data_IF_015626939474
#
_entry.id   IF_015626939474
#
_cell.length_a   1.000
_cell.length_b   1.000
_cell.length_c   1.000
_cell.angle_alpha   90.00
_cell.angle_beta   90.00
_cell.angle_gamma   90.00
#
_symmetry.space_group_name_H-M   'P 1'
#
loop_
_entity.id
_entity.type
_entity.pdbx_description
1 polymer ?
#
# COMPACT_ATOMS: atom_id res chain seq x y z
N UNK A 1 -11.54 15.41 -7.91
CA UNK A 1 -11.78 14.77 -6.45
C UNK A 1 -11.01 13.18 -5.97
N UNK A 2 -10.39 12.65 -7.62
CA UNK A 2 -9.99 11.32 -7.34
C UNK A 2 -8.26 11.99 -8.02
N UNK A 3 -8.20 12.74 -8.72
CA UNK A 3 -6.97 13.44 -9.39
C UNK A 3 -6.43 14.33 -8.06
N UNK A 4 -7.10 15.22 -7.11
CA UNK A 4 -6.44 15.95 -6.32
C UNK A 4 -6.35 14.63 -5.39
N UNK A 5 -6.69 13.49 -4.81
CA UNK A 5 -6.42 12.60 -3.89
C UNK A 5 -5.47 11.96 -4.60
N UNK A 6 -4.81 11.66 -5.68
CA UNK A 6 -3.96 11.19 -6.46
C UNK A 6 -2.38 11.81 -5.99
N UNK A 7 -2.65 13.46 -6.18
CA UNK A 7 -1.90 14.54 -6.31
C UNK A 7 -1.48 14.81 -4.58
N UNK A 8 -2.54 14.46 -3.65
CA UNK A 8 -1.77 14.59 -2.14
C UNK A 8 -1.04 13.48 -1.64
N UNK A 9 -1.49 12.40 -2.44
CA UNK A 9 -1.19 11.29 -2.03
C UNK A 9 0.43 10.98 -2.29
N UNK A 10 1.26 12.05 -3.35
CA UNK A 10 2.12 11.77 -3.99
C UNK A 10 3.19 12.33 -2.87
N UNK A 11 2.29 13.61 -2.17
CA UNK A 11 3.20 14.68 -1.54
C UNK A 11 3.57 13.86 -0.42
N UNK A 12 2.40 13.11 0.40
CA UNK A 12 2.49 12.22 1.75
C UNK A 12 3.32 11.39 1.46
N UNK A 13 3.94 10.91 0.78
CA UNK A 13 5.47 9.88 0.86
C UNK A 13 6.23 10.69 0.68
N UNK A 14 6.34 11.34 0.58
CA UNK A 14 7.89 11.98 0.71
C UNK A 14 8.48 12.27 2.56
N UNK A 15 7.10 11.80 3.45
CA UNK A 15 7.17 12.56 4.66
C UNK A 15 7.27 11.06 5.84
N UNK A 16 7.30 9.89 5.41
CA UNK A 16 7.22 8.74 5.97
C UNK A 16 8.22 7.72 5.98
N UNK A 17 9.70 8.31 7.01
CA UNK A 17 11.39 7.49 6.53
C UNK A 17 10.80 7.02 8.35
N UNK A 18 9.95 7.28 9.16
CA UNK A 18 10.15 6.07 10.13
C UNK A 18 9.68 5.19 10.80
N UNK A 19 8.36 4.69 9.93
CA UNK A 19 7.77 3.72 10.31
C UNK A 19 8.28 2.29 9.97
N UNK A 20 9.24 2.63 9.08
CA UNK A 20 9.90 1.17 8.36
C UNK A 20 11.03 0.57 9.44
N UNK A 21 11.60 1.60 10.15
CA UNK A 21 12.74 1.32 10.72
C UNK A 21 12.33 0.67 12.11
N UNK A 22 11.42 0.28 13.31
CA UNK A 22 10.82 -0.88 14.40
C UNK A 22 10.60 -1.82 14.12
N UNK A 23 9.96 -2.40 12.87
CA UNK A 23 10.07 -3.73 12.66
C UNK A 23 11.20 -4.49 12.11
N UNK A 24 11.74 -3.70 11.33
CA UNK A 24 13.55 -4.06 11.08
C UNK A 24 14.61 -4.13 11.88
N UNK A 25 14.44 -3.45 13.05
CA UNK A 25 15.09 -3.31 14.26
C UNK A 25 15.13 -4.56 14.95
N UNK A 26 13.98 -4.99 15.20
CA UNK A 26 13.56 -6.44 15.48
C UNK A 26 13.90 -7.35 15.04
N UNK A 27 13.95 -7.66 13.41
CA UNK A 27 14.57 -8.73 12.75
C UNK A 27 16.31 -8.52 12.91
N UNK A 28 16.78 -7.36 12.62
CA UNK A 28 18.26 -7.68 12.74
C UNK A 28 18.86 -7.91 14.28
N UNK A 29 17.63 -7.94 15.22
CA UNK A 29 18.72 -7.71 16.39
C UNK A 29 18.49 -9.65 16.53
N UNK A 30 17.63 -10.64 16.04
CA UNK A 30 18.01 -12.44 15.60
C UNK A 30 19.05 -12.59 15.22
N UNK A 31 19.70 -11.54 14.31
CA UNK A 31 20.86 -12.29 13.24
C UNK A 31 22.36 -12.40 13.94
N UNK A 32 22.47 -11.85 14.80
CA UNK A 32 23.69 -11.53 15.21
C UNK A 32 24.16 -13.16 16.38
N UNK A 33 23.93 -14.11 15.46
CA UNK A 33 24.34 -15.47 15.91
C UNK A 33 24.08 -16.95 14.78
N UNK A 34 25.01 -16.27 14.46
CA UNK A 34 25.46 -17.51 13.11
C UNK A 34 26.44 -17.39 12.16
N UNK A 35 27.71 -17.39 12.13
CA UNK A 35 28.72 -17.34 10.77
C UNK A 35 28.27 -18.25 10.21
N UNK A 36 27.64 -17.65 9.19
CA UNK A 36 26.73 -18.42 7.50
C UNK A 36 28.14 -18.76 6.77
N UNK A 37 28.57 -19.80 6.31
CA UNK A 37 29.49 -19.55 5.25
C UNK A 37 28.93 -18.80 3.65
N UNK A 38 29.95 -18.12 3.34
CA UNK A 38 29.74 -17.29 2.35
C UNK A 38 29.07 -18.11 0.58
N UNK A 39 28.25 -19.05 0.62
CA UNK A 39 27.89 -19.86 -0.21
C UNK A 39 26.34 -20.75 0.18
N UNK A 40 25.84 -20.10 1.08
CA UNK A 40 24.68 -20.67 1.59
C UNK A 40 23.20 -19.54 1.09
N UNK A 41 22.27 -19.73 0.16
CA UNK A 41 21.39 -19.19 0.29
C UNK A 41 20.59 -18.60 1.28
N UNK A 42 20.46 -17.41 1.40
CA UNK A 42 20.07 -16.73 2.34
C UNK A 42 18.69 -15.98 2.01
N UNK A 43 17.63 -17.02 2.57
CA UNK A 43 16.01 -17.05 2.32
C UNK A 43 15.44 -15.75 3.09
N UNK A 44 16.11 -15.31 3.83
CA UNK A 44 15.66 -13.78 4.66
C UNK A 44 16.08 -12.54 4.09
N UNK A 45 17.20 -12.71 2.90
CA UNK A 45 17.42 -11.42 2.57
C UNK A 45 16.84 -11.25 0.96
N UNK A 46 16.30 -12.43 0.47
CA UNK A 46 15.67 -12.69 -0.62
C UNK A 46 14.55 -12.51 -0.40
N UNK A 47 13.68 -12.94 0.43
CA UNK A 47 12.27 -12.20 1.12
C UNK A 47 12.22 -10.83 0.88
N UNK A 48 12.90 -10.24 1.91
CA UNK A 48 13.54 -8.61 2.31
C UNK A 48 13.31 -8.37 0.77
N UNK A 49 14.80 -8.28 -0.08
CA UNK A 49 14.79 -7.60 -1.28
C UNK A 49 13.39 -7.47 -2.11
N UNK A 50 12.33 -8.81 -2.12
CA UNK A 50 11.76 -9.18 -2.82
C UNK A 50 10.20 -7.95 -2.00
N UNK A 51 9.92 -8.11 -0.81
CA UNK A 51 8.84 -7.22 -0.23
C UNK A 51 9.33 -5.76 -0.48
N UNK A 52 10.10 -5.34 -0.01
CA UNK A 52 10.90 -4.15 -0.11
C UNK A 52 10.65 -2.95 -1.28
N UNK A 53 10.12 -1.91 -1.10
CA UNK A 53 10.23 -0.78 -1.96
C UNK A 53 11.66 -0.68 -2.86
N UNK A 54 11.64 -0.32 -3.95
CA UNK A 54 13.37 0.05 -4.94
C UNK A 54 13.00 0.80 -6.01
N UNK A 55 14.26 1.50 -5.94
CA UNK A 55 14.61 2.40 -7.53
C UNK A 55 14.38 1.40 -8.65
N UNK A 56 14.30 0.25 -8.47
CA UNK A 56 14.77 -0.74 -10.14
C UNK A 56 13.41 -1.59 -9.59
N UNK A 57 13.00 -2.08 -11.29
CA UNK A 57 12.27 -3.26 -11.11
C UNK A 57 12.67 -4.82 -11.76
N UNK A 58 12.77 -5.39 -10.44
CA UNK A 58 13.87 -6.50 -10.98
C UNK A 58 12.95 -7.55 -11.82
N UNK A 59 12.67 -7.81 -13.06
CA UNK A 59 12.47 -8.60 -14.04
C UNK A 59 12.48 -9.99 -13.65
N UNK A 60 13.40 -10.74 -14.54
CA UNK A 60 14.39 -11.85 -14.21
C UNK A 60 15.37 -11.66 -14.42
N UNK A 61 16.16 -12.89 -13.94
CA UNK A 61 17.69 -13.52 -14.10
C UNK A 61 17.45 -14.32 -15.24
N UNK A 62 18.23 -13.77 -16.33
CA UNK A 62 18.34 -15.08 -17.62
C UNK A 62 20.53 -15.69 -17.16
N UNK A 63 20.56 -16.75 -17.07
CA UNK A 63 21.44 -17.44 -16.94
C UNK A 63 21.92 -16.63 -15.47
N UNK A 64 23.21 -16.64 -15.91
CA UNK A 64 24.66 -16.59 -14.72
C UNK A 64 24.60 -15.45 -14.38
N UNK A 65 24.42 -13.84 -15.02
CA UNK A 65 24.70 -12.79 -15.12
C UNK A 65 23.59 -11.97 -15.62
N UNK A 66 22.58 -12.03 -16.74
CA UNK A 66 21.91 -11.01 -17.08
C UNK A 66 20.73 -11.16 -16.07
N UNK A 67 20.20 -9.94 -15.73
CA UNK A 67 19.32 -9.26 -14.83
C UNK A 67 18.90 -8.18 -15.77
N UNK A 68 17.30 -8.81 -16.33
CA UNK A 68 16.51 -7.99 -16.66
C UNK A 68 15.83 -7.31 -15.49
N UNK A 69 15.97 -5.49 -16.20
CA UNK A 69 15.72 -4.83 -14.92
C UNK A 69 15.38 -3.57 -15.38
N UNK A 70 14.19 -3.25 -14.97
CA UNK A 70 13.72 -1.68 -15.14
C UNK A 70 14.22 -0.91 -14.50
N UNK A 71 14.85 0.51 -15.09
CA UNK A 71 15.53 1.22 -14.36
C UNK A 71 14.29 2.39 -14.11
N UNK A 72 14.11 2.58 -12.69
CA UNK A 72 13.28 3.65 -12.83
C UNK A 72 13.87 5.54 -12.78
N UNK A 73 12.85 6.13 -12.64
CA UNK A 73 13.09 7.65 -12.84
C UNK A 73 13.48 8.04 -11.60
N UNK A 74 14.62 8.81 -11.06
CA UNK A 74 15.45 8.72 -9.41
C UNK A 74 14.95 10.67 -10.10
N UNK A 75 14.04 11.43 -8.74
CA UNK A 75 13.70 13.11 -8.33
C UNK A 75 14.56 12.94 -7.08
N UNK A 76 15.38 13.67 -6.93
CA UNK A 76 15.69 14.46 -5.44
C UNK A 76 15.94 16.12 -5.55
N UNK A 77 15.41 16.01 -4.45
CA UNK A 77 15.95 17.61 -4.06
C UNK A 77 16.71 17.61 -2.99
N UNK A 78 17.55 18.57 -2.97
CA UNK A 78 18.64 18.78 -1.85
C UNK A 78 18.68 20.13 -1.78
N UNK A 79 18.51 20.81 -0.55
CA UNK A 79 19.13 22.55 -0.55
C UNK A 79 20.54 22.97 -1.08
N UNK A 80 21.41 21.89 -1.31
CA UNK A 80 22.56 22.38 -1.97
C UNK A 80 22.62 22.32 -3.02
N UNK A 81 21.91 21.60 -4.21
CA UNK A 81 22.11 21.10 -5.24
C UNK A 81 20.57 20.99 -5.70
N UNK A 82 19.86 21.61 -5.29
CA UNK A 82 18.35 21.50 -6.24
C UNK A 82 17.81 20.37 -6.80
N UNK A 83 17.10 20.56 -7.16
CA UNK A 83 16.40 19.39 -8.15
C UNK A 83 17.32 18.83 -9.02
N UNK A 84 17.34 17.42 -8.96
CA UNK A 84 17.99 16.58 -9.72
C UNK A 84 17.53 15.30 -9.97
N UNK A 85 17.19 15.22 -11.41
CA UNK A 85 16.80 14.00 -12.09
C UNK A 85 17.42 13.46 -13.22
N UNK A 86 17.25 12.25 -12.99
CA UNK A 86 18.19 10.64 -13.37
C UNK A 86 17.47 9.46 -13.56
N UNK A 87 18.18 8.16 -14.14
CA UNK A 87 17.86 7.12 -14.34
C UNK A 87 18.63 6.60 -13.07
N UNK A 88 18.01 5.53 -12.06
CA UNK A 88 18.34 5.05 -11.10
C UNK A 88 19.51 3.81 -11.68
N UNK A 89 19.48 3.69 -13.20
CA UNK A 89 20.82 3.03 -13.80
C UNK A 89 22.39 3.37 -13.46
N UNK A 90 22.05 4.71 -12.96
CA UNK A 90 23.66 5.45 -12.72
C UNK A 90 24.06 5.26 -11.35
N UNK A 91 22.78 4.82 -10.42
CA UNK A 91 23.58 4.37 -9.03
C UNK A 91 23.98 3.01 -8.66
N UNK A 92 23.45 2.00 -9.72
CA UNK A 92 23.87 0.82 -9.58
C UNK A 92 25.36 0.22 -9.48
N UNK A 93 25.43 -0.69 -8.43
CA UNK A 93 26.48 -1.39 -7.71
C UNK A 93 27.56 -0.29 -7.27
N UNK A 94 26.44 0.61 -6.00
CA UNK A 94 26.99 1.58 -5.55
C UNK A 94 27.85 2.78 -5.82
N UNK A 95 27.65 2.97 -7.63
CA UNK A 95 28.19 4.06 -8.34
C UNK A 95 27.86 5.48 -7.64
N UNK A 96 28.96 6.09 -7.61
CA UNK A 96 28.46 7.73 -7.09
C UNK A 96 27.75 8.48 -8.64
N UNK A 97 26.67 9.15 -9.02
CA UNK A 97 26.66 10.16 -9.70
C UNK A 97 26.07 11.52 -9.17
N UNK A 98 26.24 12.49 -9.58
CA UNK A 98 25.91 13.95 -9.24
C UNK A 98 26.09 14.23 -7.51
N UNK A 99 27.01 13.29 -6.97
CA UNK A 99 27.00 13.15 -5.76
C UNK A 99 26.30 12.85 -4.94
N UNK A 100 25.35 11.80 -5.47
CA UNK A 100 24.17 11.16 -4.63
C UNK A 100 24.47 9.43 -4.92
N UNK A 101 24.52 8.53 -3.80
CA UNK A 101 25.07 7.42 -3.95
C UNK A 101 23.37 6.61 -3.43
N UNK A 102 23.39 5.18 -4.12
CA UNK A 102 22.34 4.54 -3.50
C UNK A 102 22.92 3.27 -2.39
N UNK A 103 22.78 3.91 -0.88
CA UNK A 103 23.07 2.85 -0.38
C UNK A 103 22.54 1.46 -0.13
N UNK A 104 23.80 0.15 -0.05
CA UNK A 104 23.65 -1.17 -0.44
C UNK A 104 23.57 -1.87 1.31
N UNK A 105 24.26 -1.32 1.99
CA UNK A 105 24.40 -1.16 3.28
C UNK A 105 24.08 -0.88 4.15
N UNK A 106 23.75 -1.22 5.50
CA UNK A 106 24.07 0.06 6.74
C UNK A 106 22.07 0.24 6.90
N UNK A 107 21.75 1.25 7.91
CA UNK A 107 20.53 1.75 8.38
C UNK A 107 20.01 2.66 7.55
N UNK A 108 20.66 2.70 6.38
CA UNK A 108 20.51 3.16 5.18
C UNK A 108 20.02 2.70 3.77
N UNK A 109 20.00 1.43 4.23
CA UNK A 109 20.08 0.30 3.16
C UNK A 109 18.67 0.58 2.50
N UNK A 110 19.22 0.64 0.85
CA UNK A 110 17.88 1.29 -0.09
C UNK A 110 17.41 2.64 -0.25
N UNK A 111 18.24 3.64 0.60
CA UNK A 111 17.93 4.77 0.31
C UNK A 111 19.19 5.64 -0.31
N UNK A 112 18.88 6.84 -1.45
CA UNK A 112 19.82 7.71 -1.78
C UNK A 112 20.23 8.59 -0.82
N UNK A 113 21.67 8.64 -0.87
CA UNK A 113 22.00 9.45 0.21
C UNK A 113 23.22 10.28 -0.63
N UNK A 114 23.16 11.79 0.29
CA UNK A 114 24.36 12.82 -0.31
C UNK A 114 26.12 12.68 -0.40
N UNK A 115 26.61 11.86 -0.91
CA UNK A 115 28.22 12.03 -0.96
C UNK A 115 28.87 13.30 -0.85
N UNK A 116 29.42 13.56 0.55
CA UNK A 116 30.72 14.46 0.21
C UNK A 116 31.81 14.09 -0.23
N UNK A 117 32.94 15.64 -0.65
CA UNK A 117 33.80 15.09 -1.45
C UNK A 117 34.67 14.31 -0.77
N UNK A 118 35.00 14.12 0.39
CA UNK A 118 35.87 13.13 1.30
C UNK A 118 35.40 11.59 0.75
N UNK A 119 33.91 10.78 -0.04
CA UNK A 119 33.51 9.91 -0.26
C UNK A 119 32.49 9.87 1.09
N UNK A 120 32.60 10.33 2.54
CA UNK A 120 31.66 9.75 3.56
C UNK A 120 29.94 10.33 3.00
N UNK A 121 29.25 9.83 3.84
CA UNK A 121 27.99 9.62 3.39
C UNK A 121 27.30 11.40 4.37
N UNK A 122 26.34 12.25 3.92
CA UNK A 122 25.96 13.30 4.85
C UNK A 122 24.71 12.90 5.24
N UNK A 123 24.92 12.69 6.55
CA UNK A 123 23.66 12.16 7.50
C UNK A 123 22.88 13.49 7.50
N UNK A 124 23.60 14.54 7.62
CA UNK A 124 22.89 16.49 7.91
C UNK A 124 21.83 16.52 6.98
N UNK A 125 22.25 16.17 5.89
CA UNK A 125 21.64 16.92 4.39
C UNK A 125 21.21 15.61 3.89
N UNK A 126 20.13 14.71 3.89
CA UNK A 126 19.82 13.60 3.09
C UNK A 126 18.65 14.28 2.25
N UNK A 127 18.68 14.49 0.77
CA UNK A 127 17.95 14.75 -0.02
C UNK A 127 16.77 14.07 0.11
N UNK A 128 15.80 14.77 -0.08
CA UNK A 128 14.24 14.73 -0.55
C UNK A 128 14.58 13.66 -1.39
N UNK A 129 13.53 12.40 -1.24
CA UNK A 129 13.32 11.49 -2.62
C UNK A 129 11.89 11.80 -2.55
N UNK A 130 11.37 12.29 -4.10
CA UNK A 130 10.57 12.31 -4.59
C UNK A 130 10.61 11.42 -6.09
N UNK A 131 11.48 10.28 -6.47
CA UNK A 131 11.67 9.18 -6.99
C UNK A 131 10.52 8.70 -7.09
N UNK A 132 10.03 8.10 -8.61
CA UNK A 132 9.49 7.08 -8.98
C UNK A 132 9.56 5.72 -8.42
N UNK A 133 9.30 5.05 -7.14
CA UNK A 133 10.06 3.65 -6.95
C UNK A 133 8.96 2.66 -7.35
N UNK A 134 9.31 1.52 -7.44
CA UNK A 134 8.19 0.16 -7.67
C UNK A 134 6.61 -0.01 -7.50
N UNK A 135 6.86 0.74 -5.82
CA UNK A 135 5.80 0.83 -5.33
C UNK A 135 4.54 2.04 -6.13
N UNK A 136 5.54 3.47 -6.48
CA UNK A 136 4.73 4.61 -6.83
C UNK A 136 4.29 4.09 -8.04
N UNK A 137 5.52 3.46 -9.04
CA UNK A 137 5.05 2.96 -10.63
C UNK A 137 3.92 2.08 -10.27
N UNK A 138 3.56 0.77 -9.73
CA UNK A 138 2.65 0.35 -9.44
C UNK A 138 1.21 0.66 -9.19
N UNK A 139 1.56 1.87 -7.96
CA UNK A 139 0.69 2.43 -7.85
C UNK A 139 -0.60 3.34 -8.90
N UNK A 140 0.80 3.83 -10.35
CA UNK A 140 0.09 4.88 -11.09
C UNK A 140 -0.47 4.18 -12.50
N UNK A 141 -0.08 2.78 -12.02
CA UNK A 141 -0.49 2.02 -13.49
C UNK A 141 -2.01 1.21 -12.93
N UNK A 142 -1.95 1.21 -11.80
CA UNK A 142 -3.23 0.61 -11.18
C UNK A 142 -4.27 1.67 -11.15
N UNK A 143 -3.62 3.08 -11.35
CA UNK A 143 -4.98 4.14 -11.23
C UNK A 143 -5.14 4.34 -12.38
N UNK A 144 -4.16 4.51 -13.36
CA UNK A 144 -4.54 4.57 -15.06
C UNK A 144 -5.33 3.25 -15.91
N UNK A 145 -5.31 2.04 -14.72
CA UNK A 145 -6.10 1.03 -15.52
C UNK A 145 -7.35 1.20 -15.01
N UNK A 146 -7.61 1.73 -13.25
CA UNK A 146 -8.98 1.86 -13.02
C UNK A 146 -9.40 3.22 -13.87
N UNK A 147 -9.04 3.86 -13.84
CA UNK A 147 -9.17 5.39 -14.98
C UNK A 147 -9.99 4.87 -16.25
N UNK A 148 -9.46 4.09 -17.36
CA UNK A 148 -9.53 3.42 -18.10
C UNK A 148 -10.91 2.51 -18.14
N UNK A 149 -10.48 1.95 -17.00
CA UNK A 149 -12.08 0.85 -16.98
C UNK A 149 -13.19 1.77 -16.56
N UNK A 150 -13.26 2.87 -15.26
CA UNK A 150 -14.18 3.58 -15.26
C UNK A 150 -14.72 4.53 -16.51
N UNK A 151 -13.80 5.29 -16.76
CA UNK A 151 -14.22 5.92 -18.45
C UNK A 151 -14.59 5.30 -19.25
N UNK A 152 -14.09 3.90 -19.69
CA UNK A 152 -14.85 2.94 -20.94
C UNK A 152 -16.26 2.62 -20.07
N UNK A 153 -16.46 1.92 -18.95
CA UNK A 153 -18.15 2.02 -18.34
C UNK A 153 -19.03 3.67 -18.83
N UNK A 154 -18.52 4.43 -17.85
CA UNK A 154 -18.71 5.33 -18.50
C UNK A 154 -19.58 5.75 -20.02
N UNK A 155 -18.77 5.36 -20.44
CA UNK A 155 -18.69 5.77 -21.99
C UNK A 155 -19.75 4.57 -22.45
N UNK A 156 -19.61 3.42 -21.92
CA UNK A 156 -20.46 2.55 -22.58
C UNK A 156 -22.38 2.87 -22.09
N UNK A 157 -22.13 2.92 -21.29
CA UNK A 157 -23.41 3.78 -20.38
C UNK A 157 -24.11 4.77 -21.50
N UNK A 158 -22.99 6.07 -21.88
CA UNK A 158 -23.82 7.11 -22.54
C UNK A 158 -24.03 6.92 -23.74
N UNK A 159 -23.73 5.68 -24.78
CA UNK A 159 -24.07 4.86 -25.89
C UNK A 159 -25.07 3.74 -25.97
N UNK A 160 -25.00 3.22 -25.38
CA UNK A 160 -26.14 2.08 -24.85
C UNK A 160 -27.61 2.38 -24.58
N UNK A 161 -27.70 3.45 -23.34
CA UNK A 161 -28.81 3.55 -22.42
C UNK A 161 -29.00 2.49 -21.40
N UNK A 162 -30.54 2.57 -21.58
CA UNK A 162 -31.13 1.44 -20.33
C UNK A 162 -30.85 -0.10 -21.32
N UNK A 163 -29.91 -0.68 -21.41
CA UNK A 163 -29.94 -2.07 -22.14
C UNK A 163 -28.79 -2.71 -21.69
N UNK A 164 -29.07 -4.15 -21.85
CA UNK A 164 -28.81 -5.13 -21.41
C UNK A 164 -27.06 -4.92 -21.19
N UNK A 165 -26.11 -4.84 -19.88
CA UNK A 165 -25.09 -5.24 -19.93
C UNK A 165 -24.15 -6.08 -20.37
N UNK A 166 -22.97 -5.92 -21.63
CA UNK A 166 -22.19 -6.75 -22.03
C UNK A 166 -20.58 -6.45 -21.64
N UNK A 167 -20.04 -7.37 -21.78
CA UNK A 167 -18.84 -7.57 -22.03
C UNK A 167 -17.78 -6.83 -20.37
N UNK A 168 -17.24 -6.03 -19.91
CA UNK A 168 -16.58 -5.58 -19.57
C UNK A 168 -17.46 -4.37 -18.19
N UNK A 169 -18.99 -3.91 -19.13
CA UNK A 169 -20.07 -3.84 -18.35
C UNK A 169 -20.63 -5.00 -17.27
N UNK A 170 -21.07 -6.00 -18.02
CA UNK A 170 -21.55 -7.07 -17.29
C UNK A 170 -20.79 -7.35 -16.20
N UNK A 171 -19.87 -7.38 -16.20
CA UNK A 171 -19.34 -8.11 -14.69
C UNK A 171 -18.45 -6.90 -13.93
N UNK A 172 -18.34 -5.99 -14.20
CA UNK A 172 -18.19 -4.65 -12.61
C UNK A 172 -19.76 -3.81 -12.32
N UNK A 173 -20.81 -4.01 -13.37
CA UNK A 173 -21.80 -3.75 -12.64
C UNK A 173 -22.17 -4.30 -11.65
N UNK A 174 -22.45 -6.00 -11.47
CA UNK A 174 -22.71 -5.99 -9.97
C UNK A 174 -21.98 -5.79 -8.96
N UNK A 175 -20.36 -5.89 -9.17
CA UNK A 175 -19.62 -5.14 -7.95
C UNK A 175 -19.77 -4.03 -7.82
N UNK A 176 -20.31 -2.79 -8.24
CA UNK A 176 -20.71 -1.63 -8.32
C UNK A 176 -22.06 -1.44 -7.23
N UNK A 177 -22.95 -2.17 -7.64
CA UNK A 177 -23.84 -2.73 -7.42
C UNK A 177 -23.89 -3.05 -5.57
N UNK A 178 -23.07 -4.81 -5.65
CA UNK A 178 -22.73 -4.95 -4.83
C UNK A 178 -22.09 -3.55 -3.11
N UNK A 179 -21.31 -2.86 -3.67
CA UNK A 179 -20.54 -2.14 -2.62
C UNK A 179 -21.70 -0.78 -2.85
N UNK A 180 -23.05 -0.56 -3.69
CA UNK A 180 -23.86 0.33 -3.32
C UNK A 180 -24.44 -0.41 -2.30
N UNK A 181 -25.64 -1.90 -2.46
CA UNK A 181 -26.55 -2.01 -2.01
C UNK A 181 -26.15 -2.95 -0.89
N UNK A 182 -24.96 -3.55 -0.64
CA UNK A 182 -24.59 -3.88 0.50
C UNK A 182 -23.75 -3.83 1.65
N UNK A 183 -22.88 -2.29 0.84
CA UNK A 183 -22.26 -1.52 2.06
C UNK A 183 -22.52 -0.10 2.20
N UNK A 184 -22.94 0.65 0.86
CA UNK A 184 -23.17 1.77 1.20
C UNK A 184 -24.76 2.37 1.59
N UNK A 185 -25.79 1.76 1.15
CA UNK A 185 -27.11 2.19 1.80
C UNK A 185 -27.15 1.37 2.96
N UNK A 186 -27.19 0.34 3.53
CA UNK A 186 -27.33 -0.21 4.37
C UNK A 186 -26.64 0.21 5.79
N UNK A 187 -25.38 1.05 5.73
CA UNK A 187 -24.99 1.46 6.78
C UNK A 187 -24.72 2.83 6.87
N UNK A 188 -24.88 3.50 5.58
CA UNK A 188 -24.75 5.28 5.55
C UNK A 188 -26.32 5.55 5.62
N UNK A 189 -26.95 5.28 4.86
CA UNK A 189 -28.24 5.56 4.62
C UNK A 189 -28.89 5.92 3.26
N UNK A 190 -30.23 6.11 2.72
CA UNK A 190 -30.58 6.04 1.47
C UNK A 190 -30.80 7.47 1.22
N UNK A 191 -30.55 8.55 2.02
CA UNK A 191 -30.36 10.31 2.07
C UNK A 191 -29.21 10.50 1.73
N UNK A 192 -28.08 9.88 2.70
CA UNK A 192 -26.62 10.17 2.15
C UNK A 192 -25.72 9.60 1.84
N UNK A 193 -25.76 7.83 1.48
CA UNK A 193 -25.19 7.22 0.57
C UNK A 193 -24.25 7.93 -0.36
N UNK A 194 -25.03 8.85 -1.27
CA UNK A 194 -24.24 9.27 -2.52
C UNK A 194 -23.68 9.57 -2.66
N UNK A 195 -23.25 10.95 -1.23
CA UNK A 195 -22.34 11.65 -1.48
C UNK A 195 -21.08 11.29 -1.02
N UNK A 196 -21.40 10.09 -0.58
CA UNK A 196 -19.88 8.97 -0.21
C UNK A 196 -19.53 8.04 -1.06
N UNK A 197 -20.44 7.87 -1.91
CA UNK A 197 -20.22 6.44 -2.79
C UNK A 197 -19.00 6.58 -3.75
N UNK A 198 -18.72 7.65 -4.14
CA UNK A 198 -17.48 7.94 -5.33
C UNK A 198 -16.21 7.27 -4.66
N UNK A 199 -16.12 8.03 -3.49
CA UNK A 199 -15.18 7.12 -1.95
C UNK A 199 -15.01 6.10 -1.96
N UNK A 200 -15.85 5.70 -1.09
CA UNK A 200 -15.73 3.85 -1.59
C UNK A 200 -15.79 3.25 -2.32
N UNK A 201 -16.35 3.62 -3.40
CA UNK A 201 -16.31 2.98 -5.09
C UNK A 201 -14.39 3.29 -5.20
N UNK A 202 -13.96 3.86 -4.89
CA UNK A 202 -12.44 4.56 -5.12
C UNK A 202 -11.72 3.51 -4.05
N UNK A 203 -11.60 3.80 -3.54
CA UNK A 203 -11.05 2.54 -1.71
C UNK A 203 -11.15 1.23 -2.69
N UNK A 204 -12.66 0.95 -2.62
CA UNK A 204 -12.83 -0.33 -3.07
C UNK A 204 -11.86 -0.87 -4.57
N UNK A 205 -11.87 -0.30 -5.35
CA UNK A 205 -11.55 -0.73 -6.80
C UNK A 205 -9.78 0.04 -6.65
N UNK A 206 -9.32 1.08 -6.02
CA UNK A 206 -8.20 0.79 -5.74
C UNK A 206 -7.74 -0.14 -5.16
N UNK A 207 -7.83 -0.85 -3.88
CA UNK A 207 -7.66 -1.75 -3.43
C UNK A 207 -7.42 -3.16 -3.43
N UNK A 208 -8.45 -3.08 -4.36
CA UNK A 208 -8.99 -4.53 -5.46
C UNK A 208 -7.73 -4.55 -6.77
N UNK A 209 -7.85 -2.97 -7.18
CA UNK A 209 -6.85 -3.57 -8.33
C UNK A 209 -5.78 -3.18 -8.02
N UNK A 210 -5.08 -2.91 -6.66
CA UNK A 210 -3.72 -3.22 -6.36
C UNK A 210 -3.22 -4.37 -5.89
N UNK A 211 -4.34 -5.27 -4.84
CA UNK A 211 -4.32 -6.63 -4.59
C UNK A 211 -3.63 -7.61 -5.60
N UNK A 212 -4.73 -6.68 -6.32
CA UNK A 212 -4.71 -8.68 -7.47
C UNK A 212 -3.75 -8.12 -8.96
N UNK A 213 -3.17 -7.12 -8.79
CA UNK A 213 -1.94 -7.01 -9.51
C UNK A 213 -0.65 -7.32 -8.56
N UNK A 214 -0.57 -6.93 -7.10
CA UNK A 214 0.81 -7.41 -6.56
C UNK A 214 0.70 -9.13 -6.67
N UNK A 215 -0.17 -9.99 -7.11
CA UNK A 215 -0.40 -11.40 -7.31
C UNK A 215 0.33 -11.74 -8.31
N UNK A 216 0.07 -11.27 -9.36
CA UNK A 216 0.48 -11.50 -11.07
C UNK A 216 2.21 -10.60 -10.68
N UNK A 217 3.08 -11.75 -10.50
CA UNK A 217 4.55 -11.43 -10.94
C UNK A 217 4.71 -10.90 -12.01
N UNK A 218 4.58 -10.90 -12.77
CA UNK A 218 4.92 -10.56 -14.09
C UNK A 218 3.39 -10.52 -15.49
N UNK A 219 4.54 -10.18 -16.56
CA UNK A 219 5.24 -8.86 -16.09
C UNK A 219 4.75 -7.47 -15.82
N UNK A 220 5.78 -6.56 -15.73
CA UNK A 220 6.04 -4.79 -14.96
C UNK A 220 4.18 -4.29 -16.10
N UNK A 221 3.48 -3.52 -14.84
CA UNK A 221 3.41 -3.25 -13.85
C UNK A 221 3.31 -4.09 -12.57
N UNK A 222 2.79 -5.64 -13.04
CA UNK A 222 2.85 -6.28 -11.96
C UNK A 222 3.50 -6.34 -11.41
N UNK A 223 3.07 -7.55 -9.93
CA UNK A 223 4.15 -7.92 -9.10
C UNK A 223 4.71 -6.58 -8.44
N UNK A 224 3.98 -5.18 -8.07
CA UNK A 224 4.24 -4.40 -6.84
C UNK A 224 3.54 -4.02 -5.49
N UNK A 225 3.94 -5.04 -4.69
CA UNK A 225 3.58 -5.29 -3.14
C UNK A 225 3.10 -3.61 -3.39
N UNK A 226 1.80 -3.35 -3.45
CA UNK A 226 1.46 -1.33 -3.11
C UNK A 226 0.85 -1.26 -2.05
N UNK A 227 -0.50 -2.46 -1.47
CA UNK A 227 -1.11 -2.31 -0.66
C UNK A 227 0.12 -3.35 0.48
N UNK A 228 0.72 -3.87 0.46
CA UNK A 228 1.97 -4.54 1.39
C UNK A 228 3.28 -2.78 1.63
N UNK A 229 2.99 -1.87 1.36
CA UNK A 229 3.44 -0.35 1.78
C UNK A 229 2.45 0.10 2.61
N UNK A 230 3.45 -0.32 3.97
CA UNK A 230 2.56 0.67 4.89
C UNK A 230 2.36 2.00 4.63
N UNK A 231 3.27 3.00 4.09
CA UNK A 231 3.19 3.78 4.04
C UNK A 231 1.33 4.66 2.95
N UNK A 232 1.40 3.60 2.20
CA UNK A 232 0.08 3.47 1.22
C UNK A 232 -0.93 3.21 2.17
N UNK A 233 -1.44 2.65 2.78
CA UNK A 233 -2.22 1.57 3.80
C UNK A 233 -2.58 3.07 4.94
N UNK A 234 -1.48 3.49 5.10
CA UNK A 234 -1.59 4.46 6.21
C UNK A 234 -2.28 5.70 5.56
N UNK A 235 -2.06 6.04 4.22
CA UNK A 235 -2.55 7.44 3.69
C UNK A 235 -4.01 7.06 3.16
N UNK A 236 -4.25 5.28 2.84
CA UNK A 236 -5.39 5.69 2.46
C UNK A 236 -6.66 5.54 4.19
N UNK A 237 -6.16 5.17 5.40
CA UNK A 237 -7.00 5.25 6.89
C UNK A 237 -6.88 6.95 6.70
N UNK A 238 -5.92 7.38 6.58
CA UNK A 238 -5.73 9.49 7.21
C UNK A 238 -7.17 9.34 6.06
N UNK A 239 -7.45 9.26 4.48
CA UNK A 239 -7.95 9.46 4.18
C UNK A 239 -9.92 9.44 4.74
N UNK A 240 -9.67 7.71 4.88
CA UNK A 240 -10.62 7.56 5.65
C UNK A 240 -11.08 8.44 7.18
N UNK A 241 -10.21 8.42 7.88
CA UNK A 241 -10.01 9.72 8.99
C UNK A 241 -10.75 10.93 8.47
N UNK A 242 -9.82 11.52 7.56
CA UNK A 242 -10.67 13.00 6.98
C UNK A 242 -11.70 12.62 6.83
N UNK A 243 -12.32 12.33 6.38
CA UNK A 243 -13.67 12.54 5.44
C UNK A 243 -14.80 11.77 6.63
N UNK A 244 -14.63 11.12 7.60
CA UNK A 244 -14.94 10.55 8.76
C UNK A 244 -15.42 11.55 9.66
N UNK A 245 -14.16 12.39 10.09
CA UNK A 245 -14.50 13.47 11.03
C UNK A 245 -14.88 15.01 10.37
N UNK A 246 -14.26 14.90 8.96
CA UNK A 246 -15.19 16.60 8.43
C UNK A 246 -16.42 16.48 8.11
N UNK A 247 -17.32 15.28 7.75
CA UNK A 247 -18.73 15.21 7.99
C UNK A 247 -19.21 14.97 9.02
N UNK A 248 -18.84 14.70 10.14
CA UNK A 248 -19.13 14.54 11.73
C UNK A 248 -20.42 15.61 11.61
N UNK A 249 -21.48 15.14 12.39
CA UNK A 249 -22.44 15.83 12.61
C UNK A 249 -22.19 16.55 14.58
N UNK A 250 -22.73 17.56 14.21
CA UNK A 250 -23.00 18.12 15.93
C UNK A 250 -22.92 16.95 17.14
N UNK A 251 -23.96 16.05 16.88
CA UNK A 251 -24.16 15.06 17.61
C UNK A 251 -23.07 14.14 17.74
N UNK A 252 -22.28 13.71 16.39
CA UNK A 252 -21.03 12.98 16.57
C UNK A 252 -19.63 14.03 17.88
N UNK A 253 -19.66 15.12 17.53
CA UNK A 253 -18.46 15.77 17.80
C UNK A 253 -19.10 16.00 19.85
N UNK A 254 -20.55 16.43 19.84
CA UNK A 254 -21.05 16.12 21.61
C UNK A 254 -20.66 14.73 22.13
N UNK A 255 -20.50 13.57 21.11
CA UNK A 255 -20.63 12.19 22.04
C UNK A 255 -18.94 12.13 22.09
N UNK A 256 -18.29 12.75 21.28
CA UNK A 256 -16.92 12.59 21.59
C UNK A 256 -16.48 13.40 22.73
N UNK A 257 -17.06 14.83 22.87
CA UNK A 257 -16.65 15.84 24.31
C UNK A 257 -16.98 15.69 25.49
N UNK A 258 -18.85 15.34 24.70
CA UNK A 258 -19.91 15.57 26.29
C UNK A 258 -21.01 14.28 25.73
N UNK A 259 -20.00 12.84 26.11
CA UNK A 259 -20.57 12.02 25.78
C UNK A 259 -22.27 11.65 27.09
N UNK A 260 -23.05 11.32 26.54
CA UNK A 260 -24.69 11.42 26.55
C UNK A 260 -24.68 10.33 27.87
N UNK A 261 -25.77 10.75 28.72
CA UNK A 261 -25.71 9.93 29.78
C UNK A 261 -24.78 9.82 30.45
N UNK A 262 -23.55 10.27 30.81
CA UNK A 262 -21.71 9.86 31.77
C UNK A 262 -21.89 10.99 32.93
N UNK A 263 -22.22 11.13 34.35
CA UNK A 263 -21.85 11.84 34.84
C UNK A 263 -20.89 12.87 34.49
N UNK A 264 -20.53 14.25 35.22
CA UNK A 264 -19.57 15.47 34.77
C UNK A 264 -18.12 15.03 35.25
N UNK A 265 -18.13 14.24 36.35
CA UNK A 265 -16.97 13.74 36.90
C UNK A 265 -15.89 12.39 36.38
N UNK A 266 -17.10 12.08 35.11
CA UNK A 266 -16.05 11.05 34.65
C UNK A 266 -16.00 11.54 33.25
N UNK A 267 -15.97 12.64 32.78
CA UNK A 267 -15.81 13.20 31.23
C UNK A 267 -14.34 13.36 31.40
N UNK A 268 -13.52 13.53 32.14
CA UNK A 268 -12.46 13.86 32.03
C UNK A 268 -11.57 12.48 31.85
N UNK A 269 -12.18 11.29 32.02
CA UNK A 269 -11.24 10.18 31.75
C UNK A 269 -12.07 9.63 30.18
N UNK A 270 -13.21 9.93 30.05
CA UNK A 270 -14.11 9.55 28.95
C UNK A 270 -13.58 10.48 27.49
N UNK A 271 -13.31 11.63 27.78
CA UNK A 271 -13.07 12.14 26.65
C UNK A 271 -11.18 11.72 25.76
N UNK A 272 -10.25 11.33 26.71
CA UNK A 272 -9.30 10.59 26.28
C UNK A 272 -9.63 9.35 25.48
N UNK A 273 -10.69 8.28 26.31
CA UNK A 273 -10.57 7.10 25.78
C UNK A 273 -11.55 7.26 24.33
N UNK A 274 -12.57 8.18 24.09
CA UNK A 274 -13.15 8.69 22.89
C UNK A 274 -12.30 9.39 21.97
N UNK A 275 -11.57 9.97 21.87
CA UNK A 275 -10.04 10.66 21.00
C UNK A 275 -9.39 9.49 20.73
N UNK A 276 -8.66 8.40 21.98
CA UNK A 276 -8.05 7.39 21.18
C UNK A 276 -8.81 6.26 20.50
N UNK A 277 -9.97 6.30 20.92
CA UNK A 277 -10.88 5.25 20.15
C UNK A 277 -11.21 5.58 18.65
N UNK A 278 -11.35 7.46 17.99
CA UNK A 278 -11.65 7.93 17.44
C UNK A 278 -9.93 7.87 16.44
N UNK A 279 -8.27 7.56 16.59
CA UNK A 279 -7.58 7.85 16.43
C UNK A 279 -7.29 5.97 15.72
N UNK A 280 -7.46 5.11 16.76
CA UNK A 280 -7.15 3.38 16.47
C UNK A 280 -8.10 2.70 16.18
N UNK A 281 -9.49 3.31 14.89
CA UNK A 281 -10.34 2.61 14.03
C UNK A 281 -9.40 3.11 12.60
N UNK A 282 -8.93 4.10 12.39
CA UNK A 282 -7.53 4.08 11.28
C UNK A 282 -6.56 3.53 10.97
N UNK A 283 -6.02 3.22 12.59
CA UNK A 283 -5.15 2.49 12.56
C UNK A 283 -5.19 1.20 12.66
N UNK A 284 -6.52 0.77 12.86
CA UNK A 284 -6.55 -1.14 12.85
C UNK A 284 -7.07 -0.93 10.93
N UNK A 285 -7.53 -0.10 10.46
CA UNK A 285 -7.87 -0.07 8.73
C UNK A 285 -6.79 -0.63 8.30
N UNK A 286 -5.32 0.43 8.60
CA UNK A 286 -4.20 0.18 7.99
C UNK A 286 -3.41 -0.83 8.06
N UNK A 287 -3.47 -0.97 9.52
CA UNK A 287 -2.78 -2.32 10.40
C UNK A 287 -3.06 -3.66 9.21
N UNK A 288 -4.67 -4.11 9.20
CA UNK A 288 -4.96 -4.97 8.79
C UNK A 288 -4.94 -5.30 7.49
N UNK A 289 -5.08 -3.81 6.44
CA UNK A 289 -4.60 -4.01 4.79
C UNK A 289 -3.33 -4.37 4.74
N UNK A 290 -2.00 -3.84 5.21
CA UNK A 290 -0.79 -3.96 5.72
C UNK A 290 -0.39 -5.05 5.68
N UNK A 291 -0.61 -6.13 6.88
CA UNK A 291 -0.31 -7.52 7.50
C UNK A 291 -1.34 -8.32 6.44
N UNK A 292 -2.33 -7.90 6.38
CA UNK A 292 -2.58 -9.38 5.32
C UNK A 292 -2.09 -10.00 3.99
N UNK A 293 -1.73 -8.32 3.73
CA UNK A 293 -0.96 -8.62 2.35
C UNK A 293 0.70 -8.82 2.04
N UNK A 294 1.13 -8.29 3.55
CA UNK A 294 2.53 -8.83 3.27
C UNK A 294 2.85 -9.95 4.23
N UNK A 295 2.12 -10.76 5.03
CA UNK A 295 2.06 -12.01 5.42
C UNK A 295 1.94 -12.55 4.31
N UNK A 296 0.83 -12.89 3.10
CA UNK A 296 0.58 -13.34 2.37
C UNK A 296 1.79 -13.54 1.34
N UNK A 297 2.23 -12.43 0.91
CA UNK A 297 3.67 -12.43 -0.07
C UNK A 297 5.11 -12.69 0.38
N UNK A 298 5.31 -13.13 2.38
CA UNK A 298 6.06 -13.58 2.63
C UNK A 298 6.06 -15.13 2.41
N UNK A 299 4.97 -15.56 2.67
CA UNK A 299 4.54 -17.00 2.83
C UNK A 299 4.89 -17.17 1.90
N UNK A 300 3.99 -17.04 0.33
CA UNK A 300 4.24 -17.47 -0.74
C UNK A 300 6.00 -17.40 -0.90
N UNK A 301 7.09 -16.13 -0.92
CA UNK A 301 8.45 -16.52 -1.24
C UNK A 301 8.76 -17.03 0.03
N UNK A 302 8.53 -17.48 1.26
CA UNK A 302 9.06 -18.66 2.15
C UNK A 302 9.10 -20.36 1.18
N UNK A 303 7.48 -20.61 0.54
CA UNK A 303 7.36 -21.64 0.09
C UNK A 303 8.63 -22.11 -1.25
N UNK A 304 8.32 -20.80 -2.16
CA UNK A 304 9.85 -20.63 -3.15
C UNK A 304 10.91 -20.62 -2.47
N UNK A 305 11.42 -19.83 -1.42
CA UNK A 305 12.79 -20.28 -0.53
C UNK A 305 12.95 -21.40 -0.28
N UNK A 306 11.72 -22.69 -0.01
CA UNK A 306 11.91 -23.73 0.55
C UNK A 306 13.04 -24.44 -0.63
N UNK A 307 12.28 -24.60 -1.85
CA UNK A 307 13.26 -24.83 -3.19
C UNK A 307 14.84 -25.11 -3.09
N UNK A 308 15.34 -23.48 -3.19
CA UNK A 308 16.61 -23.69 -3.04
C UNK A 308 17.33 -24.19 -1.66
N UNK A 309 16.78 -23.99 -0.35
CA UNK A 309 16.83 -24.19 0.51
C UNK A 309 17.33 -26.07 0.45
N UNK A 310 16.36 -26.67 0.44
CA UNK A 310 16.59 -28.36 0.43
C UNK A 310 17.77 -28.71 -0.92
N UNK A 311 17.92 -27.77 -2.05
CA UNK A 311 18.39 -27.97 -2.78
C UNK A 311 18.06 -29.36 -3.90
N UNK A 312 16.70 -29.77 -3.39
CA UNK A 312 15.99 -31.43 -3.99
C UNK A 312 14.89 -31.13 -4.94
N UNK A 313 14.81 -32.07 -6.03
CA UNK A 313 14.28 -31.79 -7.39
C UNK A 313 12.60 -32.01 -6.85
N UNK A 314 12.92 -33.03 -5.70
CA UNK A 314 11.60 -33.54 -5.07
C UNK A 314 10.92 -32.62 -4.45
N UNK A 315 11.27 -31.30 -3.79
CA UNK A 315 10.57 -30.42 -2.75
C UNK A 315 10.09 -29.50 -3.94
N UNK A 316 10.39 -29.32 -5.29
CA UNK A 316 9.83 -27.99 -6.34
C UNK A 316 7.71 -28.82 -6.14
N UNK A 317 7.89 -29.80 -7.03
CA UNK A 317 6.28 -29.86 -7.03
C UNK A 317 5.37 -29.72 -6.06
N UNK A 318 5.96 -30.23 -4.85
CA UNK A 318 5.28 -30.03 -3.61
C UNK A 318 5.43 -28.45 -3.14
N UNK A 319 6.24 -28.19 -3.27
CA UNK A 319 6.06 -26.60 -2.81
C UNK A 319 5.54 -25.89 -3.95
N UNK A 320 5.45 -26.28 -5.07
CA UNK A 320 4.47 -25.85 -6.54
C UNK A 320 3.09 -26.21 -5.70
N UNK A 321 2.80 -27.36 -5.74
CA UNK A 321 1.43 -26.97 -5.23
C UNK A 321 0.52 -26.68 -3.62
N UNK A 322 1.72 -26.34 -2.93
CA UNK A 322 1.31 -25.13 -1.73
C UNK A 322 1.32 -23.95 -2.36
N UNK A 323 2.26 -23.04 -2.84
CA UNK A 323 2.36 -22.14 -3.84
C UNK A 323 0.87 -21.81 -4.52
N UNK A 324 0.49 -22.80 -5.62
CA UNK A 324 -0.87 -22.45 -5.80
C UNK A 324 -1.87 -22.17 -5.41
N UNK A 325 -2.01 -23.01 -3.79
CA UNK A 325 -3.16 -23.13 -3.04
C UNK A 325 -2.98 -22.35 -2.18
N UNK A 326 -2.14 -21.22 -1.81
CA UNK A 326 -1.77 -20.01 -0.95
C UNK A 326 -1.96 -18.82 -2.33
N UNK A 327 -1.46 -19.21 -3.60
CA UNK A 327 -2.36 -17.34 -4.39
C UNK A 327 -3.81 -17.47 -4.39
N UNK A 328 -4.31 -18.69 -4.38
CA UNK A 328 -5.87 -19.33 -4.25
C UNK A 328 -6.45 -18.33 -3.39
N UNK A 329 -5.87 -18.72 -2.54
CA UNK A 329 -6.35 -17.99 -0.71
C UNK A 329 -5.79 -16.64 -0.75
N UNK A 330 -4.88 -15.87 -1.09
CA UNK A 330 -4.49 -14.62 -1.67
C UNK A 330 -5.41 -14.02 -2.50
N UNK A 331 -5.58 -14.85 -3.41
CA UNK A 331 -6.57 -13.47 -4.23
C UNK A 331 -7.82 -13.69 -3.29
N UNK A 332 -8.57 -14.53 -2.57
CA UNK A 332 -10.07 -14.80 -2.31
C UNK A 332 -9.40 -13.24 -0.91
N UNK A 333 -8.71 -13.42 -0.30
CA UNK A 333 -7.82 -12.18 0.80
C UNK A 333 -8.05 -10.67 0.52
N UNK A 334 -7.28 -10.83 -1.17
CA UNK A 334 -7.57 -9.64 -1.95
C UNK A 334 -8.89 -8.89 -2.16
N UNK A 335 -9.66 -9.71 -2.71
CA UNK A 335 -11.44 -9.20 -2.53
C UNK A 335 -11.59 -8.81 -1.21
N UNK A 336 -11.50 -9.62 -0.14
CA UNK A 336 -11.83 -9.21 1.58
C UNK A 336 -11.73 -8.23 2.11
N UNK A 337 -10.43 -7.78 1.67
CA UNK A 337 -9.70 -6.96 1.92
C UNK A 337 -10.24 -5.36 1.82
N UNK A 338 -10.56 -5.05 0.16
CA UNK A 338 -11.27 -4.49 -0.36
C UNK A 338 -12.85 -4.38 -0.07
N UNK A 339 -13.18 -5.44 0.28
CA UNK A 339 -15.02 -5.03 0.76
C UNK A 339 -14.40 -5.05 2.40
N UNK A 340 -13.77 -5.51 3.60
CA UNK A 340 -13.89 -5.07 4.67
C UNK A 340 -12.97 -3.59 5.00
N UNK A 341 -12.21 -3.14 4.29
CA UNK A 341 -12.24 -1.93 4.35
C UNK A 341 -12.80 -0.65 3.50
N UNK A 342 -13.54 -1.00 2.23
CA UNK A 342 -14.70 -0.19 2.15
C UNK A 342 -16.10 0.01 3.20
N UNK A 343 -16.30 -1.51 3.61
CA UNK A 343 -17.35 -1.60 4.62
C UNK A 343 -16.87 -0.87 6.29
N UNK A 344 -16.03 -1.03 6.66
CA UNK A 344 -15.66 -0.48 8.00
C UNK A 344 -15.47 1.10 7.26
N UNK A 345 -15.07 1.42 6.48
CA UNK A 345 -15.08 2.96 6.17
C UNK A 345 -16.76 3.40 6.03
N UNK A 346 -17.46 2.90 5.62
CA UNK A 346 -18.80 3.34 5.83
C UNK A 346 -19.70 3.34 6.75
N UNK A 347 -19.07 2.27 7.72
CA UNK A 347 -19.55 2.35 9.27
C UNK A 347 -19.27 3.26 9.82
N UNK A 348 -17.87 3.63 9.73
CA UNK A 348 -17.26 4.87 10.52
C UNK A 348 -17.78 6.55 9.99
N UNK A 349 -18.35 6.10 8.37
CA UNK A 349 -18.83 7.59 7.68
C UNK A 349 -20.55 8.04 8.29
N UNK A 350 -20.61 6.63 8.55
CA UNK A 350 -22.05 6.28 9.09
C UNK A 350 -22.57 6.97 11.02
N UNK A 351 -21.19 6.22 11.51
CA UNK A 351 -21.39 6.56 12.81
C UNK A 351 -21.27 8.41 12.89
N UNK A 352 -20.34 9.32 12.16
CA UNK A 352 -20.48 10.61 12.46
C UNK A 352 -21.28 11.13 11.62
N UNK A 353 -22.56 10.98 10.63
CA UNK A 353 -23.34 11.03 9.82
C UNK A 353 -24.49 11.42 10.66
N UNK A 354 -24.93 10.43 11.57
CA UNK A 354 -26.26 10.18 11.96
C UNK A 354 -26.38 11.09 13.25
N UNK A 355 -27.58 12.07 12.95
CA UNK A 355 -28.04 12.54 13.82
C UNK A 355 -29.06 11.60 14.35
N UNK A 356 -28.95 11.79 15.95
CA UNK A 356 -29.99 11.20 17.07
C UNK A 356 -30.95 12.29 16.70
N UNK A 357 -32.00 11.88 16.26
CA UNK A 357 -33.70 12.05 16.68
C UNK A 357 -33.73 11.89 18.07
N UNK A 358 -33.70 12.72 18.80
CA UNK A 358 -34.84 13.08 20.07
C UNK A 358 -36.02 13.50 20.19
#
# INVERSE_FOLDING_TARGET
>A
LFTISVLLFILFQSWSPLAGQEIRSEISQSEKTEEISENEFNASEFIIDHITDSHEWHIMTLGHNKHVTIYLPVILWSKEKGLSVFSSKKLVHGNIYKGYKLEEEGDLKGKIVQVKSDGTIDEENLPLDLSITKTVAGMLAAAIIGLIIFISLAQSYKKRGISHPRGLQGFLEPVILFVRDDIAIPNIGHEKYEKYMPYLLSAFFFILINNLMGLVPFPPPFGANVTGNIAVTMVLAVFTFLITNLSGSKSYWRHIFATPGVPFWLLPIMIPVEIIGMFSKPFALMVRLFANISAGHIIVLSLIALIFIFNSVWVAPVSAVFVIFMDCLETLVAFLQAYVFTLLSALFISLAVKEEHH
#
